data_IF_892423629226
#
_entry.id   IF_892423629226
#
_cell.length_a   1.000
_cell.length_b   1.000
_cell.length_c   1.000
_cell.angle_alpha   90.00
_cell.angle_beta   90.00
_cell.angle_gamma   90.00
#
_symmetry.space_group_name_H-M   'P 1'
#
loop_
_entity.id
_entity.type
_entity.pdbx_description
1 polymer ?
#
# COMPACT_ATOMS: atom_id res chain seq x y z
N UNK A 1 -14.21 -18.54 -10.41
CA UNK A 1 -13.01 -18.79 -11.73
C UNK A 1 -12.33 -17.71 -10.88
N UNK A 2 -11.09 -18.82 -10.43
CA UNK A 2 -9.47 -18.63 -10.52
C UNK A 2 -8.59 -17.48 -11.67
N UNK A 3 -8.82 -16.51 -11.40
CA UNK A 3 -8.43 -15.66 -12.42
C UNK A 3 -6.60 -16.08 -12.53
N UNK A 4 -6.36 -16.28 -13.89
CA UNK A 4 -5.16 -16.74 -13.95
C UNK A 4 -4.11 -16.37 -12.97
N UNK A 5 -3.21 -16.21 -12.37
CA UNK A 5 -1.51 -15.67 -11.66
C UNK A 5 -1.39 -14.99 -12.52
N UNK A 6 -0.61 -15.57 -13.61
CA UNK A 6 0.40 -15.17 -14.63
C UNK A 6 -0.50 -13.77 -14.97
N UNK A 7 -1.61 -14.08 -15.55
CA UNK A 7 -1.84 -12.66 -16.57
C UNK A 7 -2.03 -11.79 -15.58
N UNK A 8 -2.67 -12.04 -14.22
CA UNK A 8 -2.89 -10.87 -13.49
C UNK A 8 -1.10 -10.29 -13.42
N UNK A 9 0.03 -10.97 -12.98
CA UNK A 9 1.60 -9.99 -12.62
C UNK A 9 1.54 -9.15 -13.50
N UNK A 10 1.19 -9.74 -14.89
CA UNK A 10 1.10 -9.03 -16.38
C UNK A 10 0.04 -7.86 -16.73
N UNK A 11 -1.01 -7.91 -16.60
CA UNK A 11 -1.61 -6.92 -16.31
C UNK A 11 -1.32 -5.50 -15.52
N UNK A 12 -0.91 -6.35 -14.13
CA UNK A 12 -0.53 -5.12 -13.09
C UNK A 12 1.10 -4.95 -13.24
N UNK A 13 1.87 -5.50 -13.53
CA UNK A 13 3.26 -5.16 -14.06
C UNK A 13 3.20 -3.83 -15.34
N UNK A 14 2.49 -4.28 -16.31
CA UNK A 14 2.57 -3.19 -17.56
C UNK A 14 1.80 -1.74 -17.22
N UNK A 15 0.43 -2.14 -16.50
CA UNK A 15 -0.20 -1.08 -15.82
C UNK A 15 0.74 0.36 -14.96
N UNK A 16 1.43 -0.64 -13.85
CA UNK A 16 2.16 0.14 -13.23
C UNK A 16 3.33 0.40 -14.43
N UNK A 17 4.23 -0.12 -15.16
CA UNK A 17 5.29 0.42 -16.07
C UNK A 17 4.64 1.53 -16.95
N UNK A 18 3.98 1.96 -17.25
CA UNK A 18 2.88 2.65 -18.34
C UNK A 18 2.73 3.89 -17.23
N UNK A 19 2.07 3.89 -15.80
CA UNK A 19 2.41 5.18 -14.65
C UNK A 19 4.04 5.38 -14.86
N UNK A 20 4.72 4.63 -14.28
CA UNK A 20 6.09 5.12 -13.99
C UNK A 20 6.38 6.13 -15.14
N UNK A 21 6.24 5.61 -16.44
CA UNK A 21 6.76 5.72 -17.62
C UNK A 21 6.17 7.46 -17.66
N UNK A 22 5.37 7.64 -17.34
CA UNK A 22 4.29 8.80 -17.31
C UNK A 22 4.92 10.00 -16.16
N UNK A 23 5.67 9.43 -14.93
CA UNK A 23 6.05 10.17 -13.84
C UNK A 23 7.99 10.56 -13.92
N UNK A 24 8.18 9.53 -14.30
CA UNK A 24 9.94 9.32 -14.73
C UNK A 24 10.09 9.00 -15.95
N UNK A 25 10.49 9.80 -17.05
CA UNK A 25 10.36 9.20 -18.74
C UNK A 25 11.56 8.81 -18.79
N UNK A 26 12.71 8.82 -18.20
CA UNK A 26 13.64 8.24 -18.23
C UNK A 26 13.97 6.47 -18.24
N UNK A 27 12.49 6.02 -17.56
CA UNK A 27 12.25 4.86 -17.44
C UNK A 27 11.62 4.19 -18.83
N UNK A 28 11.07 4.92 -19.58
CA UNK A 28 10.16 4.39 -21.11
C UNK A 28 10.57 3.12 -21.98
N UNK A 29 11.88 3.07 -21.70
CA UNK A 29 12.81 2.01 -22.28
C UNK A 29 13.44 0.65 -21.24
N UNK A 30 12.91 1.10 -20.52
CA UNK A 30 13.04 -0.08 -19.12
C UNK A 30 12.43 -1.20 -19.41
N UNK A 31 12.76 -2.78 -18.95
CA UNK A 31 11.88 -3.31 -18.62
C UNK A 31 11.45 -3.42 -16.99
N UNK A 32 11.95 -2.87 -16.56
CA UNK A 32 11.85 -2.80 -15.16
C UNK A 32 11.06 -1.57 -14.68
N UNK A 33 10.53 -1.86 -13.24
CA UNK A 33 9.49 -1.22 -12.63
C UNK A 33 10.12 -1.35 -11.17
N UNK A 34 9.73 -0.17 -9.92
CA UNK A 34 10.42 0.33 -8.91
C UNK A 34 9.03 -0.46 -7.97
N UNK A 35 9.81 -0.75 -7.08
CA UNK A 35 8.66 -1.56 -6.03
C UNK A 35 8.60 -0.31 -5.03
N UNK A 36 7.24 0.13 -4.59
CA UNK A 36 6.52 0.33 -4.13
C UNK A 36 6.65 1.03 -2.53
N UNK A 37 7.38 -0.42 -2.00
CA UNK A 37 7.79 -0.28 -0.46
C UNK A 37 9.54 -0.22 -0.51
N UNK A 38 10.41 -0.82 -0.92
CA UNK A 38 11.87 -0.45 -0.69
C UNK A 38 12.45 0.08 -2.23
N UNK A 39 11.79 0.52 -2.68
CA UNK A 39 12.27 1.55 -3.77
C UNK A 39 12.98 1.08 -5.06
N UNK A 40 13.81 -0.24 -5.04
CA UNK A 40 14.19 -1.12 -5.95
C UNK A 40 13.91 -1.14 -7.28
N UNK A 41 14.53 -0.77 -7.99
CA UNK A 41 14.03 -0.88 -9.59
C UNK A 41 14.25 -2.46 -10.07
N UNK A 42 13.27 -3.54 -10.27
CA UNK A 42 12.89 -4.80 -10.64
C UNK A 42 12.29 -5.03 -11.58
N UNK A 43 12.98 -6.26 -12.43
CA UNK A 43 12.43 -7.09 -13.47
C UNK A 43 11.04 -7.96 -13.24
N UNK A 44 10.30 -8.16 -13.73
CA UNK A 44 8.67 -8.52 -14.03
C UNK A 44 9.14 -9.84 -12.71
N UNK A 45 9.81 -10.35 -13.26
CA UNK A 45 9.66 -12.38 -12.61
C UNK A 45 10.23 -12.02 -11.33
N UNK A 46 10.44 -10.97 -10.66
CA UNK A 46 11.34 -10.63 -9.37
C UNK A 46 10.19 -9.78 -8.60
N UNK A 47 9.00 -9.66 -9.01
CA UNK A 47 7.80 -9.50 -8.29
C UNK A 47 6.58 -10.55 -8.32
N UNK A 48 6.13 -10.90 -7.24
CA UNK A 48 5.11 -11.38 -6.56
C UNK A 48 3.48 -10.71 -6.41
N UNK A 49 2.41 -11.20 -7.20
CA UNK A 49 1.31 -10.70 -6.98
C UNK A 49 0.77 -10.66 -5.09
N UNK A 50 0.27 -9.68 -5.22
CA UNK A 50 -0.23 -9.81 -3.58
C UNK A 50 -1.46 -9.20 -3.57
N UNK A 51 -1.93 -9.81 -2.40
CA UNK A 51 -3.27 -9.50 -1.76
C UNK A 51 -3.10 -8.41 -0.93
N UNK A 52 -3.45 -7.34 -0.69
CA UNK A 52 -3.32 -5.99 -0.60
C UNK A 52 -4.33 -6.12 0.98
N UNK A 53 -5.38 -6.06 1.00
CA UNK A 53 -6.38 -7.45 2.20
C UNK A 53 -5.70 -9.08 2.50
N UNK A 54 -5.10 -9.29 3.51
CA UNK A 54 -4.64 -10.76 3.22
C UNK A 54 -5.26 -11.89 2.93
N UNK A 55 -5.65 -12.90 2.30
CA UNK A 55 -6.85 -13.74 1.79
C UNK A 55 -7.60 -14.57 3.51
N UNK A 56 -6.65 -14.46 4.70
CA UNK A 56 -7.23 -15.43 5.80
C UNK A 56 -8.15 -14.57 6.25
N UNK A 57 -7.93 -12.65 6.05
CA UNK A 57 -9.05 -11.57 6.83
C UNK A 57 -10.11 -11.92 6.07
N UNK A 58 -10.33 -12.39 4.27
CA UNK A 58 -11.43 -12.64 3.61
C UNK A 58 -12.25 -13.99 4.23
N UNK A 59 -12.13 -15.05 4.72
CA UNK A 59 -12.29 -16.02 5.49
C UNK A 59 -13.55 -16.00 6.31
N UNK A 60 -13.78 -14.86 6.79
CA UNK A 60 -14.69 -14.49 7.96
C UNK A 60 -16.10 -13.91 7.02
N UNK A 61 -16.23 -13.26 5.37
CA UNK A 61 -16.68 -12.81 4.86
C UNK A 61 -17.45 -13.35 5.08
N UNK A 62 -18.93 -13.05 4.78
CA UNK A 62 -20.29 -13.03 4.88
C UNK A 62 -20.70 -13.92 3.55
N UNK A 63 -21.20 -15.34 3.73
CA UNK A 63 -21.72 -16.48 2.81
C UNK A 63 -21.73 -15.46 1.07
N UNK A 64 -22.87 -14.49 1.27
CA UNK A 64 -23.40 -14.12 0.00
C UNK A 64 -22.41 -13.31 -1.08
N UNK A 65 -20.94 -12.63 -0.15
CA UNK A 65 -20.15 -11.62 -0.81
C UNK A 65 -19.25 -12.73 -1.69
N UNK A 66 -18.99 -13.90 -1.26
CA UNK A 66 -18.71 -14.82 -1.53
C UNK A 66 -18.41 -15.01 -3.67
N UNK A 67 -19.86 -14.16 -4.22
CA UNK A 67 -20.15 -14.54 -5.42
C UNK A 67 -19.16 -13.07 -5.94
N UNK A 68 -18.84 -11.93 -5.16
CA UNK A 68 -17.19 -11.69 -5.30
C UNK A 68 -16.25 -12.18 -5.83
N UNK A 69 -15.73 -12.26 -7.04
CA UNK A 69 -14.55 -12.80 -6.48
C UNK A 69 -13.26 -12.16 -5.34
N UNK A 70 -12.77 -13.37 -5.25
CA UNK A 70 -11.62 -13.29 -3.54
C UNK A 70 -10.35 -12.21 -4.22
N UNK A 71 -10.12 -12.37 -5.33
CA UNK A 71 -8.92 -11.11 -5.97
C UNK A 71 -9.34 -9.58 -5.91
N UNK A 72 -10.93 -9.73 -6.09
CA UNK A 72 -11.42 -8.43 -6.32
C UNK A 72 -11.57 -7.83 -4.99
N UNK A 73 -12.19 -8.51 -3.87
CA UNK A 73 -12.64 -8.22 -2.38
C UNK A 73 -11.13 -8.01 -1.68
N UNK A 74 -9.80 -8.29 -2.40
CA UNK A 74 -8.71 -8.64 -1.72
C UNK A 74 -7.96 -7.32 -1.99
N UNK A 75 -8.58 -6.53 -3.06
CA UNK A 75 -7.40 -5.85 -4.05
C UNK A 75 -6.11 -6.52 -4.34
N UNK A 76 -5.39 -6.43 -5.20
CA UNK A 76 -4.02 -6.72 -5.78
C UNK A 76 -3.24 -5.66 -6.29
N UNK A 77 -1.91 -5.94 -5.70
CA UNK A 77 -0.69 -5.41 -6.45
C UNK A 77 -0.12 -6.09 -6.52
N UNK A 78 1.00 -5.52 -6.76
CA UNK A 78 2.90 -6.13 -6.83
C UNK A 78 3.63 -5.61 -5.66
N UNK A 79 4.11 -6.67 -4.98
CA UNK A 79 5.45 -6.67 -4.24
C UNK A 79 6.77 -7.52 -4.94
N UNK A 80 7.56 -7.06 -4.08
CA UNK A 80 9.20 -7.75 -4.72
C UNK A 80 9.29 -8.93 -4.12
N UNK A 81 9.90 -9.81 -4.41
CA UNK A 81 10.31 -11.34 -3.78
C UNK A 81 11.35 -11.40 -3.78
N UNK A 82 12.70 -10.31 -4.14
CA UNK A 82 13.83 -10.41 -3.76
C UNK A 82 14.10 -10.27 -2.39
N UNK A 83 15.47 -10.76 -1.94
CA UNK A 83 15.85 -10.77 -0.78
C UNK A 83 16.06 -9.29 -0.08
N UNK A 84 15.96 -8.78 0.82
CA UNK A 84 15.93 -7.85 1.87
C UNK A 84 17.39 -7.06 2.31
N UNK A 85 17.94 -6.10 1.53
CA UNK A 85 19.33 -5.70 2.69
C UNK A 85 19.15 -4.09 2.68
N UNK A 86 18.57 -3.80 4.40
CA UNK A 86 18.65 -2.83 4.99
C UNK A 86 19.65 -3.02 5.50
N UNK A 87 20.67 -1.90 4.99
CA UNK A 87 21.66 -0.99 5.63
C UNK A 87 22.43 -2.08 6.01
N UNK A 88 23.03 -2.63 5.02
CA UNK A 88 23.60 -4.25 4.28
C UNK A 88 23.19 -5.25 5.37
N UNK A 89 22.22 -5.59 6.73
CA UNK A 89 22.11 -6.58 7.17
C UNK A 89 20.60 -7.20 6.32
N UNK A 90 20.45 -8.51 6.41
CA UNK A 90 19.05 -9.17 5.71
C UNK A 90 18.12 -8.72 6.63
N UNK A 91 17.25 -8.84 5.95
CA UNK A 91 15.67 -8.07 6.64
C UNK A 91 14.80 -9.11 6.71
N UNK A 92 14.45 -9.12 5.11
CA UNK A 92 13.72 -10.31 4.93
C UNK A 92 14.54 -11.21 3.43
N UNK A 93 13.96 -12.81 3.43
CA UNK A 93 14.83 -13.67 2.22
C UNK A 93 13.66 -13.47 1.12
N UNK A 94 12.82 -13.00 1.00
CA UNK A 94 11.52 -13.05 0.14
C UNK A 94 11.13 -11.38 -0.29
N UNK A 95 11.57 -10.42 0.21
CA UNK A 95 11.41 -9.16 -0.59
C UNK A 95 10.47 -8.75 0.76
N UNK A 96 9.57 -7.52 -0.10
CA UNK A 96 8.77 -6.61 0.98
C UNK A 96 7.54 -7.55 0.77
N UNK A 97 6.83 -8.75 -0.07
CA UNK A 97 5.99 -9.72 -0.06
C UNK A 97 6.17 -10.29 1.09
N UNK A 98 7.11 -10.94 1.41
CA UNK A 98 7.20 -11.77 2.79
C UNK A 98 7.43 -10.73 3.99
N UNK A 99 7.87 -9.94 4.23
CA UNK A 99 7.95 -8.80 5.24
C UNK A 99 6.71 -8.62 5.60
N UNK A 100 5.85 -8.05 4.44
CA UNK A 100 4.36 -7.94 5.23
C UNK A 100 3.68 -9.25 5.68
N UNK A 101 4.07 -10.08 4.93
CA UNK A 101 3.10 -11.32 5.54
C UNK A 101 3.88 -11.90 6.84
N UNK A 102 4.80 -11.92 6.90
CA UNK A 102 5.89 -12.15 8.70
C UNK A 102 5.42 -10.86 9.36
N UNK A 103 4.86 -9.31 9.59
CA UNK A 103 4.90 -8.21 10.36
C UNK A 103 3.37 -8.28 10.10
N UNK A 104 2.43 -8.29 9.07
CA UNK A 104 1.30 -7.26 9.35
C UNK A 104 0.02 -8.15 9.12
N UNK A 105 0.07 -9.26 8.11
CA UNK A 105 -0.74 -9.92 7.59
C UNK A 105 -1.94 -10.70 8.48
N UNK A 106 -1.31 -11.39 9.62
CA UNK A 106 -1.81 -11.69 11.19
C UNK A 106 -2.25 -10.60 11.98
N UNK A 107 -1.76 -9.74 12.01
CA UNK A 107 -3.05 -7.74 12.31
C UNK A 107 -3.99 -8.22 11.45
N UNK A 108 -3.94 -7.75 10.29
CA UNK A 108 -4.72 -7.47 9.40
C UNK A 108 -5.89 -7.80 9.68
N UNK A 109 -5.77 -9.93 9.16
CA UNK A 109 -6.45 -10.62 9.41
C UNK A 109 -7.64 -10.43 10.71
N UNK A 110 -7.10 -10.51 11.89
CA UNK A 110 -7.07 -10.40 13.12
C UNK A 110 -8.05 -9.25 12.98
N UNK A 111 -7.82 -8.09 12.44
CA UNK A 111 -8.14 -7.21 13.03
C UNK A 111 -9.32 -6.78 11.84
N UNK A 112 -9.76 -6.99 10.78
CA UNK A 112 -10.81 -6.93 10.00
C UNK A 112 -11.79 -8.07 10.23
N UNK A 113 -11.21 -9.23 10.95
CA UNK A 113 -12.05 -10.35 11.30
C UNK A 113 -12.82 -10.12 12.60
N UNK A 114 -12.04 -9.54 13.38
CA UNK A 114 -12.46 -9.20 14.98
C UNK A 114 -13.19 -7.97 15.29
N UNK A 115 -14.17 -7.53 15.16
CA UNK A 115 -14.55 -5.84 15.25
C UNK A 115 -14.39 -5.91 17.20
N UNK A 116 -13.47 -6.53 17.60
CA UNK A 116 -13.11 -6.15 19.49
C UNK A 116 -11.93 -5.28 19.66
N UNK A 117 -11.97 -4.21 19.30
CA UNK A 117 -11.07 -3.11 19.27
C UNK A 117 -9.93 -2.91 20.50
N UNK A 118 -10.92 -3.66 21.89
CA UNK A 118 -10.03 -3.81 23.09
C UNK A 118 -8.92 -3.85 23.18
N UNK A 119 -8.26 -4.49 22.13
CA UNK A 119 -6.78 -5.37 22.25
C UNK A 119 -5.79 -4.99 21.62
N UNK A 120 -6.09 -3.20 20.79
CA UNK A 120 -5.39 -2.89 19.40
C UNK A 120 -3.74 -2.47 20.77
N UNK A 121 -2.53 -2.68 19.83
CA UNK A 121 -1.24 -2.70 20.27
C UNK A 121 -0.88 -1.43 18.86
N UNK A 122 0.03 -0.57 19.09
CA UNK A 122 0.62 0.54 18.41
C UNK A 122 0.77 -0.33 16.51
N UNK A 123 1.43 -2.14 16.98
CA UNK A 123 1.82 -2.54 15.81
C UNK A 123 0.47 -3.33 15.09
N UNK A 124 -0.55 -3.05 15.53
CA UNK A 124 -1.93 -3.43 15.17
C UNK A 124 -2.06 -2.38 14.21
N UNK A 125 -2.17 -0.97 14.58
CA UNK A 125 -1.77 0.24 13.95
C UNK A 125 -1.22 0.62 12.69
N UNK A 126 0.14 0.40 13.24
CA UNK A 126 1.28 0.06 11.70
C UNK A 126 0.95 -0.51 10.66
N UNK A 127 0.12 -1.84 11.32
CA UNK A 127 -0.36 -2.75 10.36
C UNK A 127 -1.50 -2.32 9.26
N UNK A 128 -2.10 -1.44 10.10
CA UNK A 128 -2.94 -0.86 8.93
C UNK A 128 -2.59 0.14 8.00
N UNK A 129 -2.12 1.47 8.88
CA UNK A 129 -1.51 2.33 8.07
C UNK A 129 -0.56 2.05 7.06
N UNK A 130 0.27 0.32 7.08
CA UNK A 130 1.12 0.06 5.94
C UNK A 130 0.21 -0.66 5.03
N UNK A 131 -0.69 -1.18 5.39
CA UNK A 131 -1.98 -1.39 4.25
C UNK A 131 -2.63 -0.66 3.87
N UNK A 132 -3.12 1.01 4.09
CA UNK A 132 -3.90 1.77 3.77
C UNK A 132 -2.60 2.68 2.64
N UNK A 133 -1.34 2.98 2.57
CA UNK A 133 -0.39 3.20 1.89
C UNK A 133 -0.45 2.44 1.09
N UNK A 134 -0.22 0.75 0.87
CA UNK A 134 -0.72 -0.44 -0.38
C UNK A 134 -1.48 0.00 -0.74
N UNK A 135 -3.13 -0.19 -0.48
CA UNK A 135 -4.08 0.15 -0.92
C UNK A 135 -4.14 1.38 -1.89
N UNK A 136 -3.67 2.77 -1.33
CA UNK A 136 -3.41 4.03 -1.99
C UNK A 136 -1.95 3.76 -3.45
N UNK A 137 -1.31 3.04 -3.37
CA UNK A 137 -0.48 2.67 -4.11
C UNK A 137 -1.03 2.17 -5.57
N UNK A 138 -1.74 0.87 -4.74
CA UNK A 138 -2.83 0.26 -5.78
C UNK A 138 -3.35 0.93 -7.20
N UNK A 139 -4.24 2.09 -6.28
CA UNK A 139 -4.81 2.90 -6.83
C UNK A 139 -4.58 4.62 -8.16
N UNK A 140 -3.73 5.10 -6.74
CA UNK A 140 -2.56 6.26 -7.89
C UNK A 140 -1.40 5.61 -8.03
N UNK A 141 -0.80 4.67 -8.07
CA UNK A 141 0.35 4.49 -8.92
C UNK A 141 1.88 5.06 -8.25
N UNK A 142 2.69 5.44 -8.55
CA UNK A 142 3.75 5.80 -8.47
C UNK A 142 3.83 7.72 -7.87
N UNK A 143 2.55 8.28 -8.11
CA UNK A 143 2.47 9.25 -7.55
C UNK A 143 2.15 9.01 -6.17
N UNK A 144 1.26 8.24 -5.67
CA UNK A 144 1.84 7.89 -4.30
C UNK A 144 3.09 7.72 -3.90
N UNK A 145 4.17 7.31 -4.28
CA UNK A 145 5.22 6.76 -3.90
C UNK A 145 6.59 7.57 -4.06
N UNK A 146 6.36 8.15 -4.75
CA UNK A 146 7.42 9.68 -4.80
C UNK A 146 7.34 10.77 -4.60
N UNK A 147 6.00 10.83 -3.50
CA UNK A 147 5.99 12.05 -2.48
C UNK A 147 6.74 12.14 -1.35
N UNK A 148 6.98 13.29 -0.75
CA UNK A 148 8.04 13.21 0.54
C UNK A 148 6.75 12.43 1.58
N UNK A 149 5.70 11.91 2.13
CA UNK A 149 5.32 11.47 2.23
C UNK A 149 5.10 9.97 1.81
N UNK A 150 4.83 9.62 0.97
CA UNK A 150 4.73 8.32 -0.02
C UNK A 150 6.43 7.67 1.24
N UNK A 151 7.32 8.21 1.47
CA UNK A 151 8.79 8.10 1.44
C UNK A 151 8.22 7.69 3.12
N UNK A 152 8.09 8.65 3.78
CA UNK A 152 7.52 8.63 5.54
C UNK A 152 6.93 6.92 5.61
N UNK A 153 5.73 7.15 4.74
CA UNK A 153 5.10 5.45 4.73
C UNK A 153 5.24 4.70 4.23
N UNK A 154 6.79 4.82 3.31
CA UNK A 154 7.56 3.22 3.18
C UNK A 154 8.85 3.37 4.03
N UNK A 155 8.96 3.94 4.90
CA UNK A 155 9.81 3.88 6.28
C UNK A 155 9.28 3.33 7.46
N UNK A 156 8.18 3.86 7.51
CA UNK A 156 7.07 3.11 8.50
C UNK A 156 7.34 1.50 8.30
N UNK A 157 6.98 1.23 6.82
CA UNK A 157 6.72 -0.08 6.55
C UNK A 157 8.00 -1.20 6.95
N UNK A 158 9.21 -0.54 7.09
CA UNK A 158 10.35 -1.08 7.73
C UNK A 158 10.33 -0.43 9.50
N UNK A 159 8.79 0.24 10.20
CA UNK A 159 9.53 0.06 11.10
C UNK A 159 7.99 -0.85 12.01
N UNK A 160 7.88 -2.24 12.25
CA UNK A 160 6.52 -2.53 12.22
C UNK A 160 6.31 -2.03 13.88
N UNK A 161 7.08 -2.12 14.95
CA UNK A 161 7.10 -1.69 16.10
C UNK A 161 6.66 -0.65 16.88
N UNK A 162 7.03 0.18 15.93
CA UNK A 162 7.51 1.51 16.81
C UNK A 162 6.89 2.82 15.58
N UNK A 163 5.75 3.64 15.69
CA UNK A 163 5.66 5.01 14.81
C UNK A 163 6.96 5.80 14.79
N UNK A 164 7.30 5.61 13.62
CA UNK A 164 8.76 6.72 13.18
C UNK A 164 8.20 8.45 13.71
N UNK A 165 8.93 9.42 14.56
CA UNK A 165 8.94 10.47 14.56
C UNK A 165 8.14 11.35 13.54
N UNK A 166 8.49 11.29 12.11
CA UNK A 166 8.12 11.73 11.21
C UNK A 166 6.84 11.87 10.86
N UNK A 167 5.78 10.58 11.42
CA UNK A 167 4.48 10.74 11.62
C UNK A 167 3.39 11.49 11.80
N UNK A 168 2.27 12.13 11.92
CA UNK A 168 2.06 13.09 12.27
C UNK A 168 1.20 12.07 13.41
N UNK A 169 0.49 12.35 14.04
CA UNK A 169 -0.31 12.05 15.58
C UNK A 169 -1.79 11.24 14.72
N UNK A 170 -2.44 12.40 14.15
CA UNK A 170 -3.67 12.18 13.38
C UNK A 170 -3.59 10.54 12.63
N UNK A 171 -2.47 10.31 11.55
CA UNK A 171 -2.27 8.94 11.07
C UNK A 171 -1.91 8.26 12.00
N UNK A 172 -2.01 7.90 13.19
CA UNK A 172 -1.42 7.38 14.14
C UNK A 172 -3.12 6.55 15.27
N UNK A 173 -4.43 7.22 14.48
CA UNK A 173 -5.62 6.68 14.61
C UNK A 173 -6.47 6.07 13.90
N UNK A 174 -7.28 4.79 14.23
CA UNK A 174 -8.02 4.15 13.81
C UNK A 174 -9.50 4.76 13.97
N UNK A 175 -10.16 4.85 12.99
CA UNK A 175 -11.68 4.80 13.03
C UNK A 175 -12.18 3.50 12.72
N UNK A 176 -13.11 3.25 13.53
CA UNK A 176 -13.68 1.51 12.98
C UNK A 176 -15.37 2.05 12.89
N UNK A 177 -15.83 1.45 12.07
CA UNK A 177 -17.36 0.67 11.97
C UNK A 177 -17.75 -0.51 11.96
N UNK A 178 -18.86 -0.59 11.66
CA UNK A 178 -19.61 -1.62 11.44
C UNK A 178 -19.70 -2.29 9.65
N UNK A 179 -19.54 -3.80 9.82
CA UNK A 179 -19.70 -4.01 8.48
C UNK A 179 -21.03 -4.90 8.10
N UNK A 180 -21.83 -4.45 6.58
CA UNK A 180 -22.92 -4.87 6.42
C UNK A 180 -23.37 -6.54 6.78
N UNK A 181 -24.29 -6.98 7.28
CA UNK A 181 -24.45 -8.28 7.89
C UNK A 181 -24.92 -8.99 6.57
N UNK A 182 -25.72 -8.32 5.65
CA UNK A 182 -26.18 -9.22 4.38
C UNK A 182 -25.36 -8.40 3.11
N UNK A 183 -25.44 -8.92 2.04
CA UNK A 183 -24.69 -8.38 0.34
C UNK A 183 -26.62 -8.12 0.26
N UNK A 184 -26.70 -7.00 -0.21
CA UNK A 184 -27.96 -5.73 -0.89
C UNK A 184 -27.16 -5.14 -2.18
N UNK A 185 -28.29 -4.60 -2.71
CA UNK A 185 -27.68 -4.17 -3.98
C UNK A 185 -27.02 -2.55 -3.40
N UNK A 186 -27.70 -2.16 -2.84
CA UNK A 186 -26.99 -1.01 -2.15
C UNK A 186 -25.14 -1.13 -1.50
N UNK A 187 -25.49 -2.54 -0.87
CA UNK A 187 -23.86 -2.71 -0.14
C UNK A 187 -22.82 -2.94 -0.84
N UNK A 188 -23.37 -3.76 -2.36
CA UNK A 188 -22.57 -4.54 -3.05
C UNK A 188 -21.02 -4.19 -3.41
N UNK A 189 -21.31 -2.56 -3.45
CA UNK A 189 -19.85 -1.50 -3.60
C UNK A 189 -19.00 -2.08 -2.68
N UNK A 190 -19.60 -2.34 -1.19
CA UNK A 190 -18.50 -2.42 0.13
C UNK A 190 -17.75 -3.67 -0.25
N UNK A 191 -18.49 -4.37 -1.05
CA UNK A 191 -17.87 -5.88 -0.82
C UNK A 191 -16.65 -6.11 -2.32
N UNK A 192 -17.27 -5.34 -3.58
CA UNK A 192 -16.84 -5.51 -4.49
C UNK A 192 -15.25 -4.16 -4.50
N UNK A 193 -15.35 -3.47 -3.76
CA UNK A 193 -14.55 -2.32 -3.96
C UNK A 193 -13.58 -2.17 -2.64
N UNK A 194 -12.68 -3.09 -2.11
CA UNK A 194 -12.51 -3.20 -0.78
C UNK A 194 -11.49 -2.17 -0.33
N UNK A 195 -11.11 -0.45 -1.20
CA UNK A 195 -10.77 0.52 -0.74
C UNK A 195 -11.24 1.79 -1.22
N UNK A 196 -11.41 2.85 -0.63
CA UNK A 196 -12.29 4.34 -0.66
C UNK A 196 -11.18 5.00 0.42
N UNK A 197 -10.79 5.93 -0.67
CA UNK A 197 -10.32 7.10 -0.80
C UNK A 197 -11.03 8.72 -0.77
N UNK A 198 -10.57 9.83 0.53
CA UNK A 198 -11.70 10.81 0.16
C UNK A 198 -10.07 11.95 0.90
N UNK A 199 -9.75 12.54 -0.55
CA UNK A 199 -8.79 13.57 0.02
C UNK A 199 -9.62 14.65 1.03
N UNK A 200 -8.90 15.64 1.69
CA UNK A 200 -9.51 16.64 2.23
C UNK A 200 -8.18 17.38 2.76
N UNK A 201 -8.45 18.82 2.65
CA UNK A 201 -7.58 19.96 3.40
C UNK A 201 -7.95 20.41 4.28
N UNK A 202 -7.11 20.33 5.15
CA UNK A 202 -7.56 20.89 6.50
C UNK A 202 -6.79 21.78 6.96
N UNK A 203 -6.47 23.08 6.72
CA UNK A 203 -6.07 24.17 6.60
C UNK A 203 -4.97 24.53 5.43
N UNK A 204 -3.49 24.64 5.69
CA UNK A 204 -2.39 24.27 4.47
C UNK A 204 -2.04 22.86 4.34
N UNK A 205 -2.78 21.73 4.82
CA UNK A 205 -1.97 20.32 4.73
C UNK A 205 -3.50 19.44 4.22
N UNK A 206 -2.94 18.52 2.77
CA UNK A 206 -3.81 18.05 2.65
C UNK A 206 -3.72 16.31 3.49
N UNK A 207 -4.64 15.64 3.38
CA UNK A 207 -4.93 14.24 3.72
C UNK A 207 -5.24 13.34 3.34
N UNK A 208 -5.43 12.11 2.93
CA UNK A 208 -6.04 11.39 2.28
C UNK A 208 -6.78 10.26 3.64
N UNK A 209 -8.01 10.56 3.31
CA UNK A 209 -8.69 9.05 4.47
C UNK A 209 -8.96 7.97 3.59
N UNK A 210 -8.00 6.77 4.10
CA UNK A 210 -7.95 5.25 3.28
C UNK A 210 -9.27 4.63 4.39
N UNK A 211 -10.33 4.08 3.74
CA UNK A 211 -10.84 3.27 4.19
C UNK A 211 -10.76 1.52 3.55
N UNK A 212 -10.61 0.86 4.13
CA UNK A 212 -10.48 -0.68 3.90
C UNK A 212 -11.64 -1.31 5.02
N UNK A 213 -12.27 -1.66 4.07
CA UNK A 213 -13.79 -2.44 4.80
C UNK A 213 -14.32 -1.39 5.72
N UNK A 214 -14.44 -1.89 7.42
CA UNK A 214 -15.36 -1.13 8.61
C UNK A 214 -14.14 -0.21 8.71
N UNK A 215 -12.96 -0.12 8.77
CA UNK A 215 -12.01 1.17 9.16
C UNK A 215 -11.33 1.38 8.06
N UNK A 216 -11.28 2.87 9.02
CA UNK A 216 -10.25 4.18 7.96
C UNK A 216 -9.27 4.56 8.97
N UNK A 217 -8.49 4.88 8.27
CA UNK A 217 -6.90 5.95 8.70
C UNK A 217 -6.85 6.57 7.76
N UNK A 218 -6.35 7.93 8.75
CA UNK A 218 -5.39 8.96 7.82
C UNK A 218 -3.90 9.05 7.30
N UNK A 219 -3.76 8.91 6.25
CA UNK A 219 -2.61 8.98 5.30
C UNK A 219 -2.09 10.73 5.25
N UNK A 220 -0.78 11.19 5.51
CA UNK A 220 -0.66 12.42 5.24
C UNK A 220 -0.02 12.20 3.78
N UNK A 221 -0.74 13.48 3.32
CA UNK A 221 -0.65 13.93 1.72
C UNK A 221 0.05 15.07 1.48
N UNK A 222 1.46 15.39 1.07
CA UNK A 222 1.91 16.48 0.73
C UNK A 222 1.37 17.40 -0.92
N UNK A 223 0.71 16.46 -2.15
CA UNK A 223 0.12 16.84 -2.89
C UNK A 223 -1.59 15.91 -3.40
N UNK A 224 -2.29 16.48 -3.85
CA UNK A 224 -3.83 15.92 -4.23
C UNK A 224 -3.42 14.88 -5.10
N UNK A 225 -3.70 13.42 -5.47
CA UNK A 225 -3.51 12.68 -6.50
C UNK A 225 -4.84 13.25 -7.85
N UNK A 226 -5.68 14.10 -6.97
CA UNK A 226 -6.99 14.17 -7.98
C UNK A 226 -6.22 15.34 -9.02
N UNK A 227 -5.54 16.34 -8.64
CA UNK A 227 -4.95 17.59 -9.23
C UNK A 227 -3.38 16.65 -10.23
N UNK A 228 -4.03 17.40 -11.44
CA UNK A 228 -2.49 16.93 -12.25
C UNK A 228 -0.98 17.46 -11.84
N UNK A 229 -0.28 17.09 -10.96
CA UNK A 229 0.61 18.12 -10.40
C UNK A 229 2.33 16.67 -10.85
N UNK A 230 3.11 18.16 -11.83
CA UNK A 230 4.23 17.24 -12.18
C UNK A 230 5.09 16.53 -10.69
N UNK A 231 5.62 15.47 -10.49
CA UNK A 231 6.33 14.84 -9.63
C UNK A 231 7.16 15.71 -9.24
N UNK A 232 7.63 15.82 -7.76
CA UNK A 232 8.42 17.59 -7.68
C UNK A 232 9.74 16.49 -7.02
N UNK A 233 9.83 15.29 -6.83
CA UNK A 233 11.26 14.95 -6.07
C UNK A 233 12.03 14.03 -7.37
N UNK A 234 13.15 14.50 -7.35
CA UNK A 234 14.10 13.93 -8.50
C UNK A 234 14.70 12.49 -8.15
N UNK A 235 14.08 11.58 -8.71
CA UNK A 235 14.58 10.19 -8.10
C UNK A 235 15.69 10.01 -8.18
N UNK A 236 16.90 9.97 -7.61
CA UNK A 236 18.53 9.46 -7.83
C UNK A 236 18.63 8.15 -7.44
N UNK A 237 18.75 6.92 -8.29
CA UNK A 237 19.25 5.75 -7.95
C UNK A 237 20.78 5.91 -7.31
N UNK A 238 20.46 4.84 -5.74
CA UNK A 238 21.97 5.10 -5.35
C UNK A 238 22.21 3.63 -5.49
N UNK A 239 23.68 2.95 -5.89
CA UNK A 239 23.61 1.87 -6.15
C UNK A 239 24.52 1.50 -5.17
N UNK A 240 24.25 2.13 -4.01
CA UNK A 240 24.58 0.99 -2.58
C UNK A 240 23.23 1.83 -1.34
N UNK A 241 23.07 0.75 -0.83
CA UNK A 241 22.25 1.10 0.55
C UNK A 241 21.57 1.99 0.52
N UNK A 242 20.25 1.38 0.55
CA UNK A 242 18.43 2.38 1.28
C UNK A 242 19.25 3.85 2.16
N UNK A 243 19.73 4.76 0.98
CA UNK A 243 20.12 6.08 1.38
C UNK A 243 19.38 6.48 0.02
N UNK A 244 18.03 7.15 -0.07
CA UNK A 244 17.74 8.84 -0.65
C UNK A 244 18.84 9.77 -0.60
N UNK A 245 19.57 9.88 -1.11
CA UNK A 245 20.21 10.89 -1.21
C UNK A 245 18.97 12.34 -1.72
N UNK A 246 18.66 12.98 0.05
CA UNK A 246 17.78 14.07 -0.29
C UNK A 246 17.84 15.55 -0.09
N UNK A 247 19.53 15.80 -0.54
CA UNK A 247 19.93 16.95 -0.62
C UNK A 247 18.53 18.18 -1.80
N UNK A 248 18.07 18.59 -1.05
CA UNK A 248 17.03 19.86 -2.28
C UNK A 248 18.22 20.74 -3.28
N UNK A 249 17.96 20.34 -4.71
CA UNK A 249 18.47 20.88 -5.54
C UNK A 249 18.58 22.45 -5.89
N UNK A 250 17.57 23.30 -4.66
CA UNK A 250 17.64 24.81 -4.56
C UNK A 250 18.47 24.86 -3.71
N UNK A 251 19.56 25.41 -3.18
CA UNK A 251 20.46 26.51 -3.80
C UNK A 251 19.73 27.91 -3.12
#
# INVERSE_FOLDING_TARGET
MDIDKPAMVDVIFNNLKQDLNKILPSYRNDDRIICCMCGRLLRKDQFSLEHIIPQQALKKDIRDSKSIPKNTRAGLTLLCKQPLKIRGKKVSELGCNAWKGKHYDKKIASFLQNQNFNKMDVSNIISIFSTCFIAMFSVFGYKAVFTHDGIICRRQFFSPDKFRRDIPEFSQIILAGSSPEKLTVDNQKYWSSPFYFFEKLCGNKLFCSVSIRHVAMVLPLTQSFSLNIRPVLPWMPSHRIMRPDFTPLFS
#
